data_IF_996574715268
#
_entry.id   IF_996574715268
#
_cell.length_a   1.000
_cell.length_b   1.000
_cell.length_c   1.000
_cell.angle_alpha   90.00
_cell.angle_beta   90.00
_cell.angle_gamma   90.00
#
_symmetry.space_group_name_H-M   'P 1'
#
loop_
_entity.id
_entity.type
_entity.pdbx_description
1 polymer ?
#
# COMPACT_ATOMS: atom_id res chain seq x y z
N UNK A 1 -44.74 10.61 -35.51
CA UNK A 1 -45.95 11.95 -35.77
C UNK A 1 -44.72 12.80 -35.87
N UNK A 2 -45.16 14.22 -35.41
CA UNK A 2 -44.49 15.42 -36.01
C UNK A 2 -43.10 15.95 -35.56
N UNK A 3 -42.23 16.22 -36.19
CA UNK A 3 -42.19 17.86 -36.47
C UNK A 3 -41.96 19.01 -35.56
N UNK A 4 -41.38 20.14 -35.68
CA UNK A 4 -40.59 20.77 -36.22
C UNK A 4 -39.03 20.81 -35.38
N UNK A 5 -37.64 21.35 -35.61
CA UNK A 5 -37.30 21.41 -36.88
C UNK A 5 -37.00 22.88 -37.38
N UNK A 6 -36.35 23.89 -37.76
CA UNK A 6 -35.69 25.46 -37.90
C UNK A 6 -35.39 26.00 -36.88
N UNK A 7 -34.53 27.34 -36.77
CA UNK A 7 -33.90 27.84 -37.94
C UNK A 7 -34.39 29.38 -37.85
N UNK A 8 -33.03 30.44 -38.26
CA UNK A 8 -31.76 30.46 -38.46
C UNK A 8 -31.65 31.91 -38.21
N UNK A 9 -30.33 32.11 -38.40
CA UNK A 9 -29.64 33.73 -38.54
C UNK A 9 -29.70 34.56 -37.75
N UNK A 10 -29.02 35.85 -37.26
CA UNK A 10 -27.57 35.74 -37.88
C UNK A 10 -27.37 37.36 -37.00
N UNK A 11 -26.17 37.35 -36.87
CA UNK A 11 -24.90 38.25 -37.01
C UNK A 11 -24.55 39.27 -38.16
N UNK A 12 -24.14 40.78 -38.44
CA UNK A 12 -23.11 41.16 -37.53
C UNK A 12 -23.30 42.95 -37.32
N UNK A 13 -22.54 43.25 -36.83
CA UNK A 13 -21.95 44.74 -37.09
C UNK A 13 -22.85 45.61 -36.17
N UNK A 14 -22.32 46.96 -35.59
CA UNK A 14 -20.95 47.39 -35.54
C UNK A 14 -21.01 48.75 -34.95
N UNK A 15 -20.04 49.40 -34.17
CA UNK A 15 -19.71 51.26 -34.28
C UNK A 15 -20.73 51.82 -33.30
N UNK A 16 -20.46 52.24 -32.38
CA UNK A 16 -20.09 53.73 -31.56
C UNK A 16 -21.20 54.73 -31.76
N UNK A 17 -21.09 55.70 -30.91
CA UNK A 17 -20.62 56.58 -29.85
C UNK A 17 -22.22 57.35 -29.20
N UNK A 18 -21.69 57.59 -27.67
CA UNK A 18 -20.62 58.46 -27.12
C UNK A 18 -21.32 59.32 -25.85
N UNK A 19 -20.11 59.28 -24.89
CA UNK A 19 -20.08 59.68 -23.40
C UNK A 19 -21.01 59.24 -22.40
N UNK A 20 -20.89 59.25 -21.05
CA UNK A 20 -19.91 60.32 -20.72
C UNK A 20 -19.42 59.66 -19.48
N UNK A 21 -18.95 60.39 -18.47
CA UNK A 21 -18.36 60.26 -16.88
C UNK A 21 -16.90 59.33 -16.22
N UNK A 22 -16.25 60.29 -16.37
CA UNK A 22 -14.68 60.52 -15.72
C UNK A 22 -15.44 59.55 -14.25
N UNK A 23 -14.51 58.92 -14.15
CA UNK A 23 -14.07 58.65 -12.41
C UNK A 23 -12.61 58.44 -12.53
N UNK A 24 -12.13 59.53 -11.64
CA UNK A 24 -10.26 58.94 -11.31
C UNK A 24 -10.21 57.65 -10.35
N UNK A 25 -9.19 56.62 -10.95
CA UNK A 25 -9.10 55.52 -9.83
C UNK A 25 -7.53 55.32 -9.84
N UNK A 26 -6.99 55.62 -8.98
CA UNK A 26 -5.27 55.65 -8.51
C UNK A 26 -4.61 53.86 -8.66
N UNK A 27 -4.10 53.78 -9.92
CA UNK A 27 -3.57 52.50 -10.16
C UNK A 27 -3.02 52.51 -9.31
N UNK A 28 -2.74 51.97 -8.18
CA UNK A 28 -1.87 51.42 -6.93
C UNK A 28 -1.24 50.39 -7.88
N UNK A 29 0.37 50.57 -8.47
CA UNK A 29 1.20 49.05 -9.14
C UNK A 29 1.33 48.67 -7.38
N UNK A 30 1.04 47.86 -7.62
CA UNK A 30 1.46 46.79 -5.72
C UNK A 30 2.39 45.70 -7.03
N UNK A 31 3.74 46.26 -6.31
CA UNK A 31 4.95 45.37 -6.58
C UNK A 31 5.18 44.58 -6.10
N UNK A 32 4.04 43.40 -6.29
CA UNK A 32 5.07 42.01 -6.10
C UNK A 32 6.29 41.35 -5.81
N UNK A 33 7.05 42.13 -5.03
CA UNK A 33 7.81 41.35 -4.32
C UNK A 33 8.15 40.29 -4.73
N UNK A 34 8.63 38.96 -5.84
CA UNK A 34 8.82 37.63 -6.04
C UNK A 34 9.75 37.65 -4.58
N UNK A 35 9.02 36.65 -4.02
CA UNK A 35 9.86 35.60 -2.90
C UNK A 35 10.73 34.91 -3.51
N UNK A 36 12.33 35.75 -3.65
CA UNK A 36 13.15 35.06 -4.41
C UNK A 36 13.74 33.79 -3.64
N UNK A 37 13.22 33.62 -2.84
CA UNK A 37 13.48 31.71 -1.86
C UNK A 37 12.45 30.62 -2.03
N UNK A 38 12.25 30.78 -4.00
CA UNK A 38 11.68 29.54 -3.96
C UNK A 38 12.93 28.63 -4.15
N UNK A 39 13.19 27.60 -2.78
CA UNK A 39 14.60 27.02 -2.89
C UNK A 39 14.85 25.92 -4.09
N UNK A 40 15.74 25.97 -5.07
CA UNK A 40 15.50 25.18 -6.14
C UNK A 40 15.73 23.67 -5.35
N UNK A 41 14.76 22.92 -5.95
CA UNK A 41 14.51 21.46 -5.67
C UNK A 41 15.34 20.54 -5.88
N UNK A 42 16.38 20.03 -5.05
CA UNK A 42 17.52 19.13 -5.30
C UNK A 42 16.77 18.29 -5.03
N UNK A 43 16.75 17.01 -5.94
CA UNK A 43 16.55 15.32 -6.09
C UNK A 43 17.35 15.08 -4.98
N UNK A 44 17.09 14.16 -4.29
CA UNK A 44 17.94 13.13 -3.57
C UNK A 44 18.47 12.24 -4.13
N UNK A 45 20.06 12.20 -3.69
CA UNK A 45 20.96 11.41 -3.87
C UNK A 45 20.55 9.56 -3.97
N UNK A 46 20.90 9.20 -5.15
CA UNK A 46 20.73 7.47 -5.24
C UNK A 46 20.52 6.65 -4.07
N UNK A 47 21.98 6.99 -3.28
CA UNK A 47 22.58 6.58 -1.78
C UNK A 47 21.40 6.86 -0.79
N UNK A 48 20.92 8.37 -0.69
CA UNK A 48 20.13 9.02 0.36
C UNK A 48 18.62 8.18 -0.19
N UNK A 49 18.34 7.88 -1.28
CA UNK A 49 17.30 7.02 -1.46
C UNK A 49 16.88 5.45 -1.23
N UNK A 50 18.17 4.98 -1.52
CA UNK A 50 18.34 3.49 -0.82
C UNK A 50 18.20 3.38 0.78
N UNK A 51 19.02 4.10 1.15
CA UNK A 51 19.30 3.44 2.13
C UNK A 51 18.61 3.91 3.49
N UNK A 52 18.13 5.27 2.87
CA UNK A 52 16.40 5.63 3.41
C UNK A 52 15.25 4.52 3.36
N UNK A 53 15.09 4.15 2.13
CA UNK A 53 13.95 3.67 1.71
C UNK A 53 14.11 2.00 1.31
N UNK A 54 14.98 1.95 1.42
CA UNK A 54 15.16 -0.17 0.65
C UNK A 54 14.58 -1.06 2.32
N UNK A 55 14.84 -0.83 3.53
CA UNK A 55 13.91 -1.61 4.03
C UNK A 55 12.60 -1.44 4.36
N UNK A 56 12.22 -0.52 3.73
CA UNK A 56 10.68 0.29 3.92
C UNK A 56 10.32 -0.89 2.33
N UNK A 57 10.56 -1.01 1.33
CA UNK A 57 10.15 -1.34 0.24
C UNK A 57 10.66 -2.47 0.47
N UNK A 58 11.18 -3.19 0.65
CA UNK A 58 11.56 -4.84 1.48
C UNK A 58 10.20 -5.29 2.07
N UNK A 59 10.15 -4.87 3.74
CA UNK A 59 8.88 -5.11 4.34
C UNK A 59 7.51 -4.94 3.23
N UNK A 60 7.39 -3.43 2.32
CA UNK A 60 5.93 -3.96 1.89
C UNK A 60 6.06 -5.02 0.89
N UNK A 61 6.75 -5.16 0.14
CA UNK A 61 7.00 -6.12 -0.90
C UNK A 61 6.82 -7.68 -0.09
N UNK A 62 7.60 -8.06 0.80
CA UNK A 62 7.13 -8.89 2.08
C UNK A 62 5.77 -9.37 2.48
N UNK A 63 5.38 -8.09 3.10
CA UNK A 63 3.67 -8.54 3.36
C UNK A 63 2.83 -8.98 1.79
N UNK A 64 3.27 -7.89 1.02
CA UNK A 64 2.60 -8.20 -0.50
C UNK A 64 2.63 -10.25 -0.85
N UNK A 65 4.10 -10.40 -1.04
CA UNK A 65 4.67 -11.39 -1.68
C UNK A 65 4.29 -12.50 -0.51
N UNK A 66 4.67 -12.46 0.60
CA UNK A 66 4.74 -14.00 1.92
C UNK A 66 5.96 -15.24 1.33
N UNK A 67 6.93 -14.52 0.33
CA UNK A 67 8.20 -14.96 0.55
C UNK A 67 9.64 -13.95 0.33
N UNK A 68 10.16 -14.75 1.12
CA UNK A 68 11.48 -13.39 0.73
C UNK A 68 12.24 -13.48 -0.70
N UNK A 69 12.26 -14.44 -1.09
CA UNK A 69 12.75 -14.23 -2.47
C UNK A 69 12.11 -13.36 -3.47
N UNK A 70 10.57 -14.01 -4.04
CA UNK A 70 9.77 -12.99 -4.18
C UNK A 70 9.76 -11.59 -3.52
N UNK A 71 9.90 -11.21 -2.48
CA UNK A 71 10.29 -9.57 -1.89
C UNK A 71 12.01 -9.29 -1.90
N UNK A 72 12.72 -10.31 -2.16
CA UNK A 72 14.14 -9.90 -2.54
C UNK A 72 14.13 -9.27 -4.45
N UNK A 73 13.27 -9.86 -5.00
CA UNK A 73 13.48 -9.71 -6.62
C UNK A 73 12.11 -8.68 -6.60
N UNK A 74 11.16 -8.58 -6.01
CA UNK A 74 10.37 -7.18 -6.69
C UNK A 74 11.03 -6.19 -5.96
N UNK A 75 11.65 -6.16 -4.81
CA UNK A 75 12.41 -4.76 -4.01
C UNK A 75 13.33 -4.64 -5.32
N UNK A 76 14.27 -5.61 -5.90
CA UNK A 76 14.91 -4.97 -7.05
C UNK A 76 14.22 -4.14 -8.20
N UNK A 77 12.90 -5.08 -8.28
CA UNK A 77 12.43 -4.49 -9.26
C UNK A 77 11.42 -2.75 -8.91
N UNK A 78 11.60 -2.50 -7.75
CA UNK A 78 11.14 -2.00 -7.82
C UNK A 78 11.90 -0.38 -7.98
N UNK A 79 13.44 -0.66 -7.23
CA UNK A 79 14.44 -0.01 -7.40
C UNK A 79 14.86 0.71 -8.97
N UNK A 80 14.87 -0.61 -9.72
CA UNK A 80 15.38 -0.58 -11.23
C UNK A 80 14.43 0.60 -11.58
N UNK A 81 13.18 0.17 -11.01
CA UNK A 81 12.38 1.32 -11.70
C UNK A 81 11.90 3.04 -11.23
N UNK A 82 12.64 2.47 -10.02
CA UNK A 82 12.96 4.11 -9.52
C UNK A 82 13.76 5.23 -9.92
N UNK A 83 15.05 4.39 -10.32
CA UNK A 83 16.32 4.79 -10.88
C UNK A 83 15.93 5.28 -12.36
N UNK A 84 15.68 4.82 -12.82
CA UNK A 84 14.65 4.68 -14.73
C UNK A 84 13.70 5.88 -14.71
N UNK A 85 13.34 6.31 -13.78
CA UNK A 85 12.29 7.66 -13.39
C UNK A 85 12.33 8.56 -12.56
N UNK A 86 13.96 8.37 -12.00
CA UNK A 86 14.03 10.19 -10.48
C UNK A 86 14.07 10.87 -11.43
N UNK A 87 14.98 10.65 -12.73
CA UNK A 87 15.57 12.19 -13.48
C UNK A 87 14.06 13.01 -13.93
N UNK A 88 12.73 12.61 -13.89
CA UNK A 88 11.43 12.99 -14.13
C UNK A 88 10.47 12.73 -12.46
N UNK A 89 10.56 12.81 -11.84
CA UNK A 89 10.17 13.01 -10.60
C UNK A 89 9.81 14.29 -10.12
N UNK A 90 8.84 14.50 -9.83
CA UNK A 90 8.03 16.00 -9.91
C UNK A 90 7.75 15.74 -8.25
N UNK A 91 8.05 16.73 -7.91
CA UNK A 91 8.29 16.88 -6.07
C UNK A 91 6.48 16.55 -5.57
N UNK A 92 6.78 15.81 -4.63
CA UNK A 92 5.33 15.11 -4.31
C UNK A 92 5.47 14.25 -2.68
N UNK A 93 4.61 13.53 -2.61
CA UNK A 93 4.78 12.10 -1.43
C UNK A 93 5.75 10.68 -2.18
N UNK A 94 7.17 11.10 -2.06
CA UNK A 94 7.93 9.83 -2.43
C UNK A 94 7.69 8.36 -1.64
N UNK A 95 7.30 8.53 -0.77
CA UNK A 95 6.36 7.15 -0.24
C UNK A 95 5.35 6.65 -1.10
N UNK A 96 4.18 7.38 -1.58
CA UNK A 96 3.19 7.50 -2.29
C UNK A 96 3.47 6.72 -3.78
N UNK A 97 4.49 7.54 -3.98
CA UNK A 97 5.01 7.04 -5.48
C UNK A 97 5.58 5.89 -5.58
N UNK A 98 6.81 5.47 -4.11
CA UNK A 98 7.17 3.84 -4.08
C UNK A 98 5.92 3.10 -3.80
N UNK A 99 4.74 3.15 -2.93
CA UNK A 99 3.80 2.44 -2.69
C UNK A 99 3.39 1.85 -3.86
N UNK A 100 3.03 2.83 -4.65
CA UNK A 100 2.43 2.92 -6.15
C UNK A 100 3.58 1.75 -7.29
N UNK A 101 4.82 2.10 -6.94
CA UNK A 101 5.75 1.40 -8.10
C UNK A 101 5.30 -0.27 -7.57
N UNK A 102 5.62 -0.38 -6.05
CA UNK A 102 5.93 -1.44 -5.65
C UNK A 102 4.61 -2.22 -5.52
N UNK A 103 3.45 -1.80 -5.19
CA UNK A 103 1.94 -2.38 -5.22
C UNK A 103 1.61 -2.50 -7.08
N UNK A 104 1.52 -2.21 -7.82
CA UNK A 104 1.53 -2.17 -9.35
C UNK A 104 2.49 -3.58 -9.59
N UNK A 105 3.22 -3.24 -9.59
CA UNK A 105 4.78 -4.13 -9.62
C UNK A 105 4.43 -6.02 -8.85
N UNK A 106 3.87 -6.17 -7.76
CA UNK A 106 3.17 -7.11 -7.25
C UNK A 106 2.21 -7.87 -7.88
N UNK A 107 1.13 -6.54 -8.13
CA UNK A 107 0.00 -7.10 -9.07
C UNK A 107 0.13 -7.61 -10.10
N UNK A 108 0.96 -7.14 -11.09
CA UNK A 108 1.77 -7.39 -12.07
C UNK A 108 2.59 -8.58 -12.77
N UNK A 109 3.13 -8.84 -11.66
CA UNK A 109 3.95 -10.36 -11.05
C UNK A 109 2.75 -11.65 -10.80
N UNK A 110 1.78 -11.26 -10.10
CA UNK A 110 1.17 -11.83 -9.94
C UNK A 110 0.02 -12.29 -11.23
N UNK A 111 -0.53 -11.42 -11.61
CA UNK A 111 -0.91 -11.73 -13.41
C UNK A 111 -0.29 -12.43 -13.84
N UNK A 112 1.38 -12.21 -14.70
CA UNK A 112 2.03 -12.63 -14.86
C UNK A 112 1.80 -14.47 -14.26
N UNK A 113 2.70 -14.67 -13.20
CA UNK A 113 2.23 -15.84 -12.34
C UNK A 113 0.95 -16.87 -12.86
N UNK A 114 0.06 -15.70 -12.95
CA UNK A 114 -1.31 -16.63 -13.00
C UNK A 114 -1.59 -16.93 -14.76
N UNK A 115 -1.22 -16.19 -15.44
CA UNK A 115 -1.72 -16.54 -16.68
C UNK A 115 -0.85 -17.94 -17.28
N UNK A 116 0.96 -17.40 -16.58
CA UNK A 116 1.80 -19.54 -17.08
C UNK A 116 1.08 -20.08 -16.47
N UNK A 117 0.52 -20.40 -15.65
CA UNK A 117 -0.42 -21.69 -15.37
C UNK A 117 -1.77 -21.59 -15.53
N UNK A 118 -1.90 -21.17 -16.79
CA UNK A 118 -3.28 -21.06 -17.59
C UNK A 118 -3.13 -21.78 -18.92
N UNK A 119 -1.71 -20.76 -19.73
CA UNK A 119 -1.11 -21.52 -20.86
C UNK A 119 -0.45 -22.85 -20.46
N UNK A 120 0.54 -23.04 -19.30
CA UNK A 120 0.73 -24.57 -19.07
C UNK A 120 -0.31 -25.39 -18.83
N UNK A 121 -1.49 -24.95 -18.56
CA UNK A 121 -2.91 -26.05 -18.75
C UNK A 121 -3.18 -26.55 -20.07
N UNK A 122 -2.53 -26.54 -21.09
CA UNK A 122 -2.49 -26.81 -22.82
C UNK A 122 -1.42 -27.59 -23.05
N UNK A 123 0.00 -27.85 -22.09
CA UNK A 123 0.52 -29.16 -22.29
C UNK A 123 0.95 -29.42 -20.91
N UNK A 124 1.08 -30.36 -20.46
CA UNK A 124 1.57 -31.09 -18.85
C UNK A 124 1.65 -30.51 -17.99
N UNK A 125 0.50 -30.61 -16.97
CA UNK A 125 0.55 -30.27 -15.56
C UNK A 125 1.82 -30.06 -14.44
N UNK A 126 2.50 -28.94 -14.29
CA UNK A 126 3.56 -28.74 -13.84
C UNK A 126 2.88 -28.40 -12.24
N UNK A 127 3.43 -29.62 -11.47
CA UNK A 127 3.24 -29.44 -10.03
C UNK A 127 3.95 -28.93 -9.29
N UNK A 128 3.43 -27.94 -8.15
CA UNK A 128 4.18 -26.38 -7.58
C UNK A 128 4.92 -27.33 -6.32
N UNK A 129 6.10 -27.26 -6.01
CA UNK A 129 7.05 -28.19 -5.15
C UNK A 129 6.58 -26.57 -3.91
N UNK A 130 6.49 -26.83 -2.94
CA UNK A 130 7.10 -25.35 -1.77
C UNK A 130 8.41 -25.10 -1.44
N UNK A 131 8.68 -23.63 -2.18
CA UNK A 131 10.28 -23.39 -1.70
C UNK A 131 10.66 -23.81 -0.06
N UNK A 132 11.29 -23.58 0.04
CA UNK A 132 12.28 -24.03 1.16
C UNK A 132 12.34 -23.06 3.04
N UNK A 133 12.23 -23.69 3.86
CA UNK A 133 12.37 -22.68 4.97
C UNK A 133 13.49 -21.63 5.08
N UNK A 134 13.03 -20.67 6.13
CA UNK A 134 14.05 -19.15 6.39
C UNK A 134 15.20 -19.69 7.42
N UNK A 135 16.05 -18.94 7.11
CA UNK A 135 17.20 -19.30 8.15
C UNK A 135 17.07 -18.89 10.01
N UNK A 136 17.93 -19.16 10.82
CA UNK A 136 18.00 -18.80 12.20
C UNK A 136 18.45 -17.13 12.52
N UNK A 137 19.32 -16.87 11.23
CA UNK A 137 19.61 -15.59 11.76
C UNK A 137 18.62 -14.74 11.69
N UNK A 138 17.80 -14.70 10.44
CA UNK A 138 16.96 -13.77 9.55
C UNK A 138 15.80 -13.55 10.55
N UNK A 139 15.41 -14.51 11.29
CA UNK A 139 14.19 -15.09 12.32
C UNK A 139 14.36 -13.60 13.29
N UNK A 140 14.96 -13.62 14.08
CA UNK A 140 15.57 -12.92 15.35
C UNK A 140 15.34 -11.06 14.77
N UNK A 141 16.02 -10.40 13.82
CA UNK A 141 15.89 -9.04 13.40
C UNK A 141 14.56 -7.99 13.00
N UNK A 142 13.76 -9.09 12.22
CA UNK A 142 12.84 -8.22 11.72
C UNK A 142 11.61 -8.72 12.75
N UNK A 143 12.08 -7.77 13.80
CA UNK A 143 10.68 -8.34 15.19
C UNK A 143 9.84 -7.53 15.25
N UNK A 144 8.70 -8.81 15.32
CA UNK A 144 7.53 -8.05 15.77
C UNK A 144 6.00 -8.24 14.76
N UNK A 145 6.26 -8.53 13.75
CA UNK A 145 5.01 -8.71 13.13
C UNK A 145 5.28 -10.41 12.74
N UNK A 146 3.73 -10.71 13.54
CA UNK A 146 3.46 -12.41 13.92
C UNK A 146 3.43 -13.12 12.70
N UNK A 147 4.38 -13.97 12.55
CA UNK A 147 4.18 -15.33 11.75
C UNK A 147 2.39 -16.01 11.19
N UNK A 148 1.77 -16.04 12.41
CA UNK A 148 0.37 -16.15 11.91
C UNK A 148 -0.65 -14.98 11.41
N UNK A 149 0.20 -13.38 11.85
CA UNK A 149 -0.39 -12.92 10.76
C UNK A 149 -0.20 -12.29 9.19
N UNK A 150 1.13 -13.15 8.69
CA UNK A 150 2.05 -13.10 7.74
C UNK A 150 0.70 -14.19 6.58
N UNK A 151 0.71 -15.55 7.52
CA UNK A 151 0.38 -16.79 6.84
C UNK A 151 -1.42 -15.99 6.73
N UNK A 152 -2.01 -15.85 7.33
CA UNK A 152 -3.64 -14.99 7.65
C UNK A 152 -3.50 -13.95 6.00
N UNK A 153 -2.69 -13.33 5.95
CA UNK A 153 -2.70 -12.53 4.63
C UNK A 153 -2.26 -13.43 3.56
N UNK A 154 -1.62 -14.53 3.53
CA UNK A 154 -1.31 -15.36 2.45
C UNK A 154 -2.93 -15.75 2.10
N UNK A 155 -3.29 -16.21 2.66
CA UNK A 155 -4.43 -17.20 2.44
C UNK A 155 -4.99 -15.51 1.70
N UNK A 156 -5.46 -14.68 1.55
CA UNK A 156 -5.96 -13.68 0.50
C UNK A 156 -5.60 -13.48 -0.54
N UNK A 157 -6.65 -13.20 -1.48
CA UNK A 157 -6.25 -12.83 -2.81
C UNK A 157 -5.90 -11.56 -2.57
N UNK A 158 -4.58 -11.59 -3.87
CA UNK A 158 -3.73 -10.82 -3.76
C UNK A 158 -4.28 -9.21 -3.77
N UNK A 159 -5.45 -8.76 -4.50
CA UNK A 159 -6.01 -7.75 -4.41
C UNK A 159 -6.80 -7.10 -3.33
N UNK A 160 -6.96 -8.29 -2.31
CA UNK A 160 -7.87 -7.79 -0.61
C UNK A 160 -6.42 -7.53 0.25
N UNK A 161 -5.04 -8.18 0.07
CA UNK A 161 -3.89 -8.28 0.40
C UNK A 161 -3.53 -6.92 0.34
N UNK A 162 -3.54 -6.85 -0.98
CA UNK A 162 -2.70 -5.37 -0.89
C UNK A 162 -3.67 -3.88 -0.34
N UNK A 163 -4.83 -4.16 -0.65
CA UNK A 163 -5.91 -3.32 -0.05
C UNK A 163 -5.98 -3.45 1.30
N UNK A 164 -5.52 -4.26 1.90
CA UNK A 164 -5.59 -4.25 3.38
C UNK A 164 -3.81 -3.83 4.03
N UNK A 165 -2.82 -4.54 3.38
CA UNK A 165 -1.75 -3.99 4.23
C UNK A 165 -1.34 -2.59 3.54
N UNK A 166 -2.21 -1.84 2.62
CA UNK A 166 -1.74 -0.55 2.33
C UNK A 166 -2.48 0.27 3.51
N UNK A 167 -3.43 0.01 3.85
CA UNK A 167 -4.71 0.45 4.87
C UNK A 167 -3.86 0.24 6.61
N UNK A 168 -4.08 -1.06 7.01
CA UNK A 168 -3.81 -1.46 8.29
C UNK A 168 -2.11 -1.61 8.74
N UNK A 169 -1.66 -1.54 7.35
CA UNK A 169 0.03 -1.82 8.08
C UNK A 169 0.93 -0.24 7.61
N UNK A 170 0.83 0.34 6.34
CA UNK A 170 0.99 1.18 5.37
C UNK A 170 0.65 2.60 6.04
N UNK A 171 -0.63 2.54 6.61
CA UNK A 171 -1.46 3.95 7.07
C UNK A 171 -2.30 4.47 6.31
N UNK A 172 -2.32 4.05 4.72
CA UNK A 172 -2.54 5.24 3.86
C UNK A 172 -4.56 5.00 4.35
N UNK A 173 -4.91 6.61 3.56
CA UNK A 173 -6.37 6.37 3.56
C UNK A 173 -6.96 6.12 2.67
N UNK A 174 -8.37 5.76 2.16
CA UNK A 174 -8.58 4.76 1.40
C UNK A 174 -8.85 5.57 -0.30
N UNK A 175 -8.94 6.73 0.02
CA UNK A 175 -8.59 7.82 -1.50
C UNK A 175 -7.03 8.22 -1.82
N UNK A 176 -6.05 7.83 -1.28
CA UNK A 176 -4.60 7.33 -1.28
C UNK A 176 -4.00 6.15 -1.92
N UNK A 177 -4.90 4.71 -0.95
CA UNK A 177 -5.49 3.32 -1.73
C UNK A 177 -6.17 3.49 -3.28
N UNK A 178 -7.11 4.47 -3.09
CA UNK A 178 -7.60 4.21 -4.57
C UNK A 178 -6.80 4.74 -5.43
N UNK A 179 -6.12 6.08 -5.50
CA UNK A 179 -4.75 6.23 -6.15
C UNK A 179 -3.41 5.65 -6.53
N UNK A 180 -3.37 5.01 -5.51
CA UNK A 180 -2.48 3.92 -5.55
C UNK A 180 -2.72 2.48 -6.55
N UNK A 181 -3.59 1.85 -5.78
CA UNK A 181 -4.07 0.83 -6.93
C UNK A 181 -5.00 1.28 -8.28
N UNK A 182 -5.28 2.52 -8.93
CA UNK A 182 -5.82 2.57 -10.05
C UNK A 182 -7.37 2.48 -9.87
N UNK A 183 -8.39 2.51 -8.65
CA UNK A 183 -9.46 1.83 -8.56
C UNK A 183 -10.36 2.91 -7.88
N UNK A 184 -11.47 2.66 -7.72
CA UNK A 184 -12.71 3.07 -7.40
C UNK A 184 -12.69 3.85 -5.95
N UNK A 185 -13.33 4.10 -5.49
CA UNK A 185 -13.02 4.66 -3.83
C UNK A 185 -13.81 3.21 -3.26
N UNK A 186 -15.14 2.84 -3.73
CA UNK A 186 -16.46 1.48 -3.20
C UNK A 186 -15.26 0.63 -3.55
N UNK A 187 -14.64 0.29 -4.47
CA UNK A 187 -13.85 -0.84 -4.81
C UNK A 187 -12.50 -1.22 -3.58
N UNK A 188 -11.94 -0.24 -3.26
CA UNK A 188 -11.11 0.11 -2.52
C UNK A 188 -11.94 -0.25 -0.68
N UNK A 189 -13.14 0.49 -0.40
CA UNK A 189 -13.90 -0.24 0.86
C UNK A 189 -14.05 -1.78 0.69
N UNK A 190 -15.00 -2.40 -0.51
CA UNK A 190 -15.28 -3.41 -0.55
C UNK A 190 -14.21 -4.33 -0.02
N UNK A 191 -12.89 -4.14 -0.74
CA UNK A 191 -11.82 -4.83 -0.91
C UNK A 191 -10.83 -5.36 0.75
N UNK A 192 -10.81 -3.81 1.20
CA UNK A 192 -10.59 -3.80 2.67
C UNK A 192 -11.32 -5.14 3.56
N UNK A 193 -12.95 -4.64 3.57
CA UNK A 193 -14.12 -5.46 4.55
C UNK A 193 -13.94 -6.69 3.80
N UNK A 194 -13.96 -7.31 2.63
CA UNK A 194 -13.41 -8.59 2.35
C UNK A 194 -12.55 -9.36 3.34
N UNK A 195 -11.13 -8.44 3.06
CA UNK A 195 -9.86 -8.90 3.55
C UNK A 195 -10.21 -9.02 4.84
N UNK A 196 -10.27 -7.90 6.10
CA UNK A 196 -10.36 -7.56 7.19
C UNK A 196 -11.15 -8.49 7.54
N UNK A 197 -12.52 -9.21 6.72
CA UNK A 197 -13.35 -10.50 7.38
C UNK A 197 -13.02 -11.94 7.24
N UNK A 198 -11.92 -12.07 6.06
CA UNK A 198 -11.20 -13.11 6.09
C UNK A 198 -10.11 -13.13 7.09
N UNK A 199 -9.27 -12.04 7.25
CA UNK A 199 -8.02 -12.65 8.62
C UNK A 199 -8.78 -12.57 9.85
N UNK A 200 -10.04 -12.00 10.27
CA UNK A 200 -11.12 -12.35 11.63
C UNK A 200 -11.19 -13.47 11.99
N UNK A 201 -11.29 -14.18 10.50
CA UNK A 201 -11.48 -15.80 10.64
C UNK A 201 -10.50 -16.88 11.04
N UNK A 202 -9.49 -16.11 10.02
CA UNK A 202 -7.71 -16.81 10.21
C UNK A 202 -6.86 -16.46 11.72
N UNK A 203 -7.01 -15.72 11.98
CA UNK A 203 -6.95 -15.00 13.15
C UNK A 203 -7.69 -15.22 14.65
N UNK A 204 -8.79 -16.12 14.37
CA UNK A 204 -10.03 -16.41 15.63
C UNK A 204 -9.28 -16.60 16.84
N UNK A 205 -8.35 -17.50 16.76
CA UNK A 205 -7.49 -18.16 18.03
C UNK A 205 -6.31 -17.17 18.79
N UNK A 206 -5.81 -16.02 18.54
CA UNK A 206 -5.58 -14.69 18.82
C UNK A 206 -6.44 -13.65 19.55
N UNK A 207 -8.13 -14.07 19.72
CA UNK A 207 -9.00 -13.46 20.00
C UNK A 207 -8.40 -13.21 21.52
N UNK A 208 -9.03 -12.01 22.26
CA UNK A 208 -8.37 -11.89 23.65
C UNK A 208 -9.23 -13.05 24.30
N UNK A 209 -10.71 -13.21 24.18
CA UNK A 209 -11.08 -14.30 24.88
C UNK A 209 -10.63 -16.00 24.53
N UNK A 210 -10.37 -16.51 22.97
CA UNK A 210 -9.46 -17.56 23.27
C UNK A 210 -8.21 -17.83 23.56
N UNK A 211 -7.12 -16.38 23.85
CA UNK A 211 -6.64 -16.65 24.89
C UNK A 211 -6.22 -16.77 25.97
N UNK A 212 -7.97 -15.94 26.67
CA UNK A 212 -7.91 -16.39 28.78
C UNK A 212 -8.31 -17.29 28.41
N UNK A 213 -9.27 -18.34 27.71
CA UNK A 213 -9.75 -19.69 27.48
C UNK A 213 -8.47 -20.63 27.60
N UNK A 214 -7.78 -20.41 26.71
CA UNK A 214 -6.34 -21.23 26.77
C UNK A 214 -5.54 -21.35 28.25
N UNK A 215 -5.76 -19.72 28.58
CA UNK A 215 -5.19 -19.89 29.76
C UNK A 215 -5.78 -20.31 31.13
N UNK A 216 -7.04 -20.43 30.90
CA UNK A 216 -7.81 -21.10 32.00
C UNK A 216 -7.91 -22.64 32.20
N UNK A 217 -7.61 -23.49 30.66
CA UNK A 217 -7.42 -24.46 30.76
C UNK A 217 -5.93 -25.35 31.09
N UNK A 218 -4.70 -24.48 30.95
CA UNK A 218 -3.29 -24.83 31.79
C UNK A 218 -3.49 -24.73 33.59
N UNK A 219 -4.16 -25.61 33.98
CA UNK A 219 -3.74 -25.66 35.84
C UNK A 219 -2.77 -26.84 36.09
N UNK A 220 -1.33 -25.47 36.58
CA UNK A 220 0.05 -26.14 36.96
C UNK A 220 -0.81 -27.37 38.36
N UNK A 221 0.14 -28.32 37.66
CA UNK A 221 -0.16 -29.08 39.00
C UNK A 221 0.88 -28.66 40.03
N UNK A 222 -0.22 -28.11 41.32
CA UNK A 222 0.73 -28.46 42.44
C UNK A 222 1.61 -28.69 43.17
N UNK A 223 3.26 -28.99 43.02
CA UNK A 223 3.74 -29.28 43.49
C UNK A 223 3.70 -29.79 44.84
N UNK A 224 3.62 -30.89 45.75
CA UNK A 224 3.68 -30.77 46.91
C UNK A 224 4.58 -30.96 47.76
N UNK A 225 4.21 -29.48 49.00
CA UNK A 225 5.27 -29.10 49.37
C UNK A 225 5.51 -30.29 50.40
N UNK A 226 6.76 -30.53 50.27
CA UNK A 226 7.10 -31.58 51.27
C UNK A 226 6.98 -30.98 52.91
N UNK A 227 6.33 -31.73 53.68
CA UNK A 227 6.10 -31.09 54.85
C UNK A 227 7.95 -31.04 55.80
N UNK A 228 8.70 -30.37 56.04
CA UNK A 228 9.50 -30.55 57.03
C UNK A 228 9.53 -30.83 58.30
N UNK A 229 10.08 -32.19 58.25
CA UNK A 229 9.64 -32.89 59.54
C UNK A 229 10.64 -32.48 60.82
N UNK A 230 9.71 -31.70 61.95
CA UNK A 230 10.37 -30.95 63.42
C UNK A 230 11.01 -32.22 63.47
N UNK A 231 12.17 -31.99 63.89
CA UNK A 231 12.42 -32.98 65.29
C UNK A 231 12.55 -32.79 66.03
N UNK A 232 12.15 -33.26 67.00
CA UNK A 232 11.95 -32.53 68.79
C UNK A 232 12.38 -33.32 69.56
N UNK A 233 13.80 -32.93 70.50
CA UNK A 233 14.30 -33.29 71.41
C UNK A 233 14.06 -34.92 71.97
#
# INVERSE_FOLDING_TARGET
MLRRFLGSAGRPKSVNDTADHSHAAVAQTATFTTDAHAQAWTPPTWEEIVSTHSGRVYRLAYRLTGNQHDAEDLTQEVFVRVFRSLSTYTPGTFEGWLHRITTNLFLDMVRRKQRIRFDALGDDAAERLPSREPTPQQIFNDAHFDADVQQALDTLAPEFRAAVVLCDIEGLSYEEIAATLGVKLGTVRSRIHRGRSQLRKALAHRSPEARAEQRRGFTVPRVPVLGGGGATA
#
